data_IF_751750086041
#
_entry.id   IF_751750086041
#
_cell.length_a   1.000
_cell.length_b   1.000
_cell.length_c   1.000
_cell.angle_alpha   90.00
_cell.angle_beta   90.00
_cell.angle_gamma   90.00
#
_symmetry.space_group_name_H-M   'P 1'
#
loop_
_entity.id
_entity.type
_entity.pdbx_description
1 polymer ?
#
# COMPACT_ATOMS: atom_id res chain seq x y z
N UNK A 1 43.75 60.60 -47.19
CA UNK A 1 44.08 59.69 -45.76
C UNK A 1 42.89 59.89 -44.56
N UNK A 2 42.21 59.32 -44.54
CA UNK A 2 40.59 59.22 -43.82
C UNK A 2 40.68 57.28 -43.34
N UNK A 3 41.33 57.65 -41.69
CA UNK A 3 41.19 56.68 -41.15
C UNK A 3 39.46 56.15 -40.57
N UNK A 4 39.23 54.83 -41.13
CA UNK A 4 38.16 53.89 -40.35
C UNK A 4 38.58 53.97 -39.32
N UNK A 5 37.54 53.91 -38.66
CA UNK A 5 37.68 52.71 -37.00
C UNK A 5 36.39 52.79 -37.05
N UNK A 6 36.64 50.84 -37.12
CA UNK A 6 35.49 49.79 -37.23
C UNK A 6 35.43 49.94 -36.09
N UNK A 7 33.81 49.72 -36.02
CA UNK A 7 32.81 48.85 -34.81
C UNK A 7 33.22 47.73 -34.21
N UNK A 8 33.76 47.35 -33.69
CA UNK A 8 33.64 45.62 -33.10
C UNK A 8 32.40 45.80 -32.22
N UNK A 9 31.56 45.11 -33.01
CA UNK A 9 30.10 44.45 -32.35
C UNK A 9 30.97 43.07 -31.56
N UNK A 10 30.59 43.24 -30.54
CA UNK A 10 30.64 41.85 -29.48
C UNK A 10 29.41 41.52 -29.72
N UNK A 11 29.14 40.14 -29.88
CA UNK A 11 28.29 39.30 -30.47
C UNK A 11 28.59 38.05 -28.93
N UNK A 12 27.52 38.71 -27.63
CA UNK A 12 27.60 37.66 -26.61
C UNK A 12 26.34 36.69 -26.72
N UNK A 13 26.93 35.25 -27.09
CA UNK A 13 26.65 34.27 -27.38
C UNK A 13 26.03 33.85 -25.82
N UNK A 14 24.76 33.80 -25.36
CA UNK A 14 24.16 33.13 -24.39
C UNK A 14 24.03 31.84 -24.87
N UNK A 15 24.66 31.15 -23.97
CA UNK A 15 24.49 29.77 -24.25
C UNK A 15 22.88 29.39 -22.74
N UNK A 16 22.11 29.21 -23.22
CA UNK A 16 21.15 28.92 -22.57
C UNK A 16 21.93 27.47 -22.27
N UNK A 17 22.39 26.86 -21.12
CA UNK A 17 21.59 25.85 -20.25
C UNK A 17 20.81 25.70 -20.21
N UNK A 18 19.94 25.00 -20.32
CA UNK A 18 18.10 24.83 -20.10
C UNK A 18 18.86 23.48 -19.25
N UNK A 19 18.62 24.19 -17.50
CA UNK A 19 18.49 22.84 -16.90
C UNK A 19 17.10 22.10 -17.13
N UNK A 20 16.93 21.39 -17.32
CA UNK A 20 16.16 20.40 -17.21
C UNK A 20 15.82 19.82 -16.22
N UNK A 21 15.19 20.96 -15.17
CA UNK A 21 14.51 20.13 -13.88
C UNK A 21 13.64 19.12 -14.16
N UNK A 22 13.83 18.23 -13.77
CA UNK A 22 12.98 17.08 -14.11
C UNK A 22 12.31 17.52 -12.96
N UNK A 23 10.59 17.44 -12.87
CA UNK A 23 9.66 17.98 -11.81
C UNK A 23 9.22 16.43 -12.17
N UNK A 24 9.36 15.37 -10.46
CA UNK A 24 8.84 14.75 -10.11
C UNK A 24 7.10 14.48 -10.46
N UNK A 25 6.35 14.16 -11.44
CA UNK A 25 4.86 14.08 -11.36
C UNK A 25 4.52 12.40 -11.32
N UNK A 26 3.68 12.32 -10.66
CA UNK A 26 2.54 11.13 -10.89
C UNK A 26 1.97 11.00 -11.82
N UNK A 27 2.32 9.71 -12.57
CA UNK A 27 2.24 9.18 -13.78
C UNK A 27 1.14 7.83 -13.95
N UNK A 28 -0.43 8.47 -14.42
CA UNK A 28 -0.90 7.50 -14.51
C UNK A 28 -1.48 6.33 -16.03
N UNK A 29 -1.55 5.17 -15.52
CA UNK A 29 -1.55 4.48 -16.67
C UNK A 29 -3.07 4.13 -16.81
N UNK A 30 -3.21 4.54 -18.24
CA UNK A 30 -4.32 4.87 -19.11
C UNK A 30 -4.61 3.92 -20.69
N UNK A 31 -3.27 3.62 -20.79
CA UNK A 31 -3.64 2.22 -21.78
C UNK A 31 -4.19 3.05 -23.28
N UNK A 32 -4.09 4.51 -23.42
CA UNK A 32 -4.87 4.62 -24.71
C UNK A 32 -4.72 4.29 -25.94
N UNK A 33 -3.58 3.83 -26.10
CA UNK A 33 -3.15 3.38 -27.23
C UNK A 33 -3.40 1.85 -27.98
N UNK A 34 -3.96 0.97 -26.83
CA UNK A 34 -4.37 0.09 -26.90
C UNK A 34 -2.76 -0.81 -26.98
N UNK A 35 -1.64 -0.67 -27.06
CA UNK A 35 -0.28 -1.23 -26.96
C UNK A 35 -0.29 -1.05 -25.42
N UNK A 36 -0.04 -2.42 -24.54
CA UNK A 36 0.47 -2.50 -23.07
C UNK A 36 1.74 -2.05 -22.83
N UNK A 37 2.24 -1.03 -23.92
CA UNK A 37 3.72 -1.16 -23.23
C UNK A 37 3.78 0.21 -22.26
N UNK A 38 5.08 -0.35 -21.33
CA UNK A 38 4.84 1.04 -20.53
C UNK A 38 5.89 2.52 -20.94
N UNK A 39 6.82 2.12 -22.09
CA UNK A 39 7.42 3.21 -22.94
C UNK A 39 6.60 4.09 -23.66
N UNK A 40 5.04 3.65 -23.99
CA UNK A 40 4.55 4.58 -24.93
C UNK A 40 3.82 5.20 -24.46
N UNK A 41 4.22 6.71 -24.61
CA UNK A 41 4.04 8.38 -24.11
C UNK A 41 2.52 8.75 -23.89
N UNK A 42 1.69 7.79 -25.07
CA UNK A 42 0.10 8.22 -24.79
C UNK A 42 -0.62 7.44 -23.68
N UNK A 43 0.14 6.19 -23.45
CA UNK A 43 -0.51 5.44 -22.28
C UNK A 43 -0.31 5.84 -21.07
N UNK A 44 0.28 6.92 -20.94
CA UNK A 44 0.23 7.79 -18.87
C UNK A 44 -0.32 9.05 -19.18
N UNK A 45 -0.93 9.37 -18.25
CA UNK A 45 -1.89 10.82 -18.09
C UNK A 45 -0.83 11.41 -17.12
N UNK A 46 -0.62 12.72 -17.03
CA UNK A 46 -0.07 13.04 -17.89
C UNK A 46 0.39 12.72 -19.09
N UNK A 47 0.24 12.38 -20.39
CA UNK A 47 0.95 12.33 -21.75
C UNK A 47 2.75 12.58 -21.46
N UNK A 48 3.41 11.15 -21.84
CA UNK A 48 5.07 11.40 -21.59
C UNK A 48 4.90 9.91 -20.51
N UNK A 49 5.90 8.90 -21.10
CA UNK A 49 6.12 7.73 -20.43
C UNK A 49 7.06 8.37 -19.31
N UNK A 50 6.30 7.63 -17.95
CA UNK A 50 7.34 8.22 -16.58
C UNK A 50 9.04 7.99 -16.81
N UNK A 51 9.68 8.75 -16.19
CA UNK A 51 10.95 9.17 -16.37
C UNK A 51 11.78 9.10 -14.64
N UNK A 52 12.93 8.52 -15.06
CA UNK A 52 13.39 8.71 -13.26
C UNK A 52 13.33 9.38 -12.38
N UNK A 53 12.27 10.69 -12.46
CA UNK A 53 12.20 11.32 -11.46
C UNK A 53 10.95 10.88 -11.09
N UNK A 54 9.75 9.87 -11.79
CA UNK A 54 8.57 10.14 -11.86
C UNK A 54 8.19 8.82 -11.01
N UNK A 55 7.02 8.95 -10.54
CA UNK A 55 5.93 7.53 -9.80
C UNK A 55 5.23 7.17 -10.87
N UNK A 56 5.11 6.11 -11.19
CA UNK A 56 4.12 5.04 -11.95
C UNK A 56 3.15 4.58 -11.65
N UNK A 57 1.75 5.21 -11.72
CA UNK A 57 0.33 4.48 -10.81
C UNK A 57 0.04 3.84 -11.83
N UNK A 58 -0.07 2.43 -11.49
CA UNK A 58 -1.04 1.25 -12.41
C UNK A 58 -2.15 0.78 -12.04
N UNK A 59 -3.06 2.43 -12.96
CA UNK A 59 -4.49 2.74 -12.37
C UNK A 59 -5.32 1.32 -13.17
N UNK A 60 -6.28 0.50 -12.36
CA UNK A 60 -7.48 -0.30 -12.75
C UNK A 60 -8.63 -0.27 -14.29
N UNK A 61 -8.93 -0.81 -14.35
CA UNK A 61 -9.62 -0.76 -15.47
C UNK A 61 -9.31 -0.13 -16.75
N UNK A 62 -7.94 -0.61 -17.15
CA UNK A 62 -7.36 -0.29 -18.22
C UNK A 62 -6.31 -1.36 -18.96
N UNK A 63 -6.62 -2.40 -18.44
CA UNK A 63 -5.77 -3.60 -18.51
C UNK A 63 -4.90 -4.53 -18.06
N UNK A 64 -3.72 -4.25 -19.00
CA UNK A 64 -2.19 -4.43 -18.20
C UNK A 64 -1.50 -3.71 -18.68
N UNK A 65 -0.48 -3.49 -17.87
CA UNK A 65 0.78 -2.39 -18.23
C UNK A 65 2.09 -3.34 -18.29
N UNK A 66 3.03 -3.64 -19.52
CA UNK A 66 3.75 -4.40 -19.55
C UNK A 66 5.25 -3.77 -19.94
N UNK A 67 6.02 -4.05 -19.19
CA UNK A 67 7.57 -3.67 -18.87
C UNK A 67 8.11 -3.06 -20.42
N UNK A 68 7.79 -4.03 -21.95
CA UNK A 68 7.81 -3.37 -22.73
C UNK A 68 8.75 -2.63 -23.93
N UNK A 69 9.58 -1.88 -22.65
CA UNK A 69 10.66 -1.18 -23.42
C UNK A 69 11.80 -0.73 -22.57
N UNK A 70 12.92 -0.24 -22.75
CA UNK A 70 14.01 0.33 -21.56
C UNK A 70 13.49 1.24 -20.97
N UNK A 71 13.55 1.31 -19.63
CA UNK A 71 12.72 2.80 -19.07
C UNK A 71 13.24 2.45 -17.52
N UNK A 72 13.61 3.63 -17.16
CA UNK A 72 13.90 4.08 -15.48
C UNK A 72 12.71 4.85 -14.85
N UNK A 73 12.22 4.39 -13.90
CA UNK A 73 11.30 5.15 -12.72
C UNK A 73 11.44 5.36 -11.49
N UNK A 74 11.03 6.08 -11.07
CA UNK A 74 11.39 6.32 -9.12
C UNK A 74 11.05 6.00 -8.65
N UNK A 75 9.46 5.13 -9.06
CA UNK A 75 8.96 4.65 -7.96
C UNK A 75 7.98 3.85 -8.66
N UNK A 76 7.30 2.48 -8.29
CA UNK A 76 5.87 2.10 -8.85
C UNK A 76 5.11 1.80 -8.12
N UNK A 77 3.39 2.08 -8.15
CA UNK A 77 2.24 1.51 -7.62
C UNK A 77 1.41 0.74 -8.28
N UNK A 78 0.94 -0.28 -7.97
CA UNK A 78 0.26 -1.40 -8.62
C UNK A 78 -1.14 -0.98 -7.66
N UNK A 79 -2.11 -0.24 -7.40
CA UNK A 79 -3.30 -0.38 -6.70
C UNK A 79 -4.32 -1.52 -7.01
N UNK A 80 -5.68 -1.59 -6.53
CA UNK A 80 -6.21 -2.60 -6.12
C UNK A 80 -6.92 -2.59 -8.33
N UNK A 81 -6.51 -4.01 -8.79
CA UNK A 81 -6.97 -3.84 -10.15
C UNK A 81 -5.90 -3.56 -10.98
N UNK A 82 -5.19 -2.96 -10.47
CA UNK A 82 -3.84 -2.69 -11.54
C UNK A 82 -3.40 -3.69 -11.40
N UNK A 83 -2.91 -3.82 -12.83
CA UNK A 83 -1.54 -5.01 -13.45
C UNK A 83 -0.38 -4.30 -13.93
N UNK A 84 0.77 -4.92 -13.46
CA UNK A 84 2.24 -5.24 -13.81
C UNK A 84 2.38 -6.01 -14.49
N UNK A 85 2.78 -6.51 -15.64
CA UNK A 85 3.38 -7.69 -16.47
C UNK A 85 5.03 -7.65 -16.80
N UNK A 86 5.43 -9.08 -16.50
CA UNK A 86 6.28 -8.87 -17.36
C UNK A 86 6.14 -9.95 -18.73
N UNK A 87 5.85 -9.80 -19.69
CA UNK A 87 5.23 -10.70 -20.87
C UNK A 87 6.79 -11.77 -21.63
N UNK A 88 6.60 -12.72 -22.09
CA UNK A 88 7.73 -13.33 -22.68
C UNK A 88 7.80 -12.56 -24.33
N UNK A 89 6.82 -11.96 -24.57
CA UNK A 89 7.10 -10.80 -26.10
C UNK A 89 8.12 -9.71 -26.01
N UNK A 90 8.41 -9.46 -24.52
CA UNK A 90 8.56 -8.30 -24.09
C UNK A 90 10.34 -8.45 -24.19
N UNK A 91 11.40 -9.76 -24.83
CA UNK A 91 12.63 -10.22 -24.80
C UNK A 91 13.46 -8.85 -25.29
N UNK A 92 14.30 -8.58 -24.25
CA UNK A 92 15.43 -7.34 -24.07
C UNK A 92 15.01 -6.69 -23.75
N UNK A 93 13.84 -6.29 -23.38
CA UNK A 93 13.53 -4.80 -22.57
C UNK A 93 13.58 -5.18 -20.81
N UNK A 94 14.00 -3.73 -20.62
CA UNK A 94 14.10 -3.87 -19.25
C UNK A 94 13.23 -2.08 -18.06
N UNK A 95 12.74 -2.45 -17.27
CA UNK A 95 12.20 -1.52 -15.86
C UNK A 95 13.47 -1.90 -14.78
N UNK A 96 14.16 -0.10 -15.01
CA UNK A 96 14.37 0.16 -14.03
C UNK A 96 13.56 1.11 -12.84
N UNK A 97 13.51 0.48 -11.44
CA UNK A 97 12.37 1.70 -10.52
C UNK A 97 13.90 1.69 -9.43
N UNK A 98 14.03 3.14 -9.47
CA UNK A 98 14.84 3.68 -8.22
C UNK A 98 14.60 3.36 -7.09
N UNK A 99 13.47 2.94 -7.04
CA UNK A 99 13.11 3.47 -5.51
C UNK A 99 11.87 1.99 -5.24
N UNK A 100 11.22 2.09 -4.54
CA UNK A 100 10.14 1.43 -3.90
C UNK A 100 9.38 0.69 -5.00
N UNK A 101 8.81 -0.05 -4.90
CA UNK A 101 7.64 -1.20 -5.85
C UNK A 101 6.74 -1.59 -4.49
N UNK A 102 5.48 -0.42 -5.22
CA UNK A 102 4.03 -1.00 -4.30
C UNK A 102 3.10 -1.86 -4.42
N UNK A 103 2.63 -3.01 -4.46
CA UNK A 103 1.46 -3.84 -4.95
C UNK A 103 0.94 -3.49 -3.72
N UNK A 104 -0.50 -2.92 -3.79
CA UNK A 104 -1.29 -2.58 -3.09
C UNK A 104 -2.56 -3.96 -2.89
N UNK A 105 -3.48 -4.14 -1.65
CA UNK A 105 -4.26 -4.90 -2.09
C UNK A 105 -5.22 -4.83 -3.20
N UNK A 106 -5.19 -6.20 -3.75
CA UNK A 106 -5.69 -6.18 -5.04
C UNK A 106 -5.20 -6.01 -6.66
N UNK A 107 -3.92 -5.34 -6.23
CA UNK A 107 -3.34 -5.10 -7.29
C UNK A 107 -2.09 -6.35 -7.28
N UNK A 108 -2.05 -6.18 -8.99
CA UNK A 108 -1.45 -7.68 -9.19
C UNK A 108 0.10 -7.51 -9.94
N UNK A 109 1.14 -7.84 -9.32
CA UNK A 109 2.48 -7.71 -10.15
C UNK A 109 2.82 -9.03 -10.56
N UNK A 110 2.51 -9.41 -11.64
CA UNK A 110 2.99 -10.91 -12.48
C UNK A 110 3.88 -10.85 -13.73
N UNK A 111 5.11 -11.79 -13.38
CA UNK A 111 5.73 -12.27 -14.63
C UNK A 111 5.58 -13.69 -15.01
N UNK A 112 4.73 -14.19 -15.32
CA UNK A 112 3.91 -15.02 -16.38
C UNK A 112 4.66 -15.29 -17.67
N UNK A 113 5.31 -14.54 -18.43
CA UNK A 113 5.71 -15.18 -18.97
C UNK A 113 7.23 -15.80 -18.70
N UNK A 114 7.33 -17.20 -19.11
CA UNK A 114 8.89 -17.91 -18.83
C UNK A 114 9.75 -17.75 -19.87
N UNK A 115 10.73 -16.51 -19.24
CA UNK A 115 11.79 -15.68 -20.09
C UNK A 115 12.45 -16.86 -21.23
N UNK A 116 13.03 -16.81 -22.33
CA UNK A 116 14.04 -16.69 -23.36
C UNK A 116 15.18 -16.29 -22.41
N UNK A 117 16.44 -16.45 -22.70
CA UNK A 117 17.57 -16.28 -22.55
C UNK A 117 17.81 -14.75 -22.07
N UNK A 118 17.11 -14.19 -23.06
CA UNK A 118 16.96 -12.24 -23.26
C UNK A 118 15.93 -12.02 -22.93
N UNK A 119 14.85 -12.86 -21.88
CA UNK A 119 14.11 -12.17 -21.52
C UNK A 119 13.64 -10.69 -20.81
N UNK A 120 12.73 -10.05 -20.40
CA UNK A 120 12.27 -8.75 -19.87
C UNK A 120 12.64 -9.10 -18.74
N UNK A 121 13.68 -8.05 -18.42
CA UNK A 121 14.43 -7.55 -16.49
C UNK A 121 13.57 -6.47 -15.96
N UNK A 122 13.45 -6.79 -14.87
CA UNK A 122 12.95 -5.54 -14.09
C UNK A 122 13.93 -5.27 -12.96
N UNK A 123 14.56 -4.05 -12.47
CA UNK A 123 15.68 -3.77 -11.89
C UNK A 123 14.89 -2.95 -10.68
N UNK A 124 15.41 -3.25 -9.66
CA UNK A 124 14.64 -2.57 -7.85
C UNK A 124 15.79 -2.12 -7.57
N UNK A 125 16.18 -1.12 -7.00
CA UNK A 125 17.15 -0.23 -6.07
C UNK A 125 16.19 0.21 -4.45
N UNK A 126 14.97 0.15 -4.47
CA UNK A 126 14.29 0.37 -2.95
C UNK A 126 13.85 -0.58 -2.77
N UNK A 127 12.51 -0.81 -2.10
CA UNK A 127 12.27 -1.90 -1.35
C UNK A 127 10.95 -2.45 -2.21
N UNK A 128 10.54 -3.55 -1.95
CA UNK A 128 9.48 -4.39 -2.47
C UNK A 128 8.12 -4.48 -1.49
N UNK A 129 7.16 -3.49 -1.40
CA UNK A 129 5.96 -4.06 -0.61
C UNK A 129 4.89 -4.58 -0.91
N UNK A 130 4.34 -5.64 -0.71
CA UNK A 130 3.26 -6.24 -1.02
C UNK A 130 2.38 -6.51 -0.54
N UNK A 131 1.32 -6.35 -0.18
CA UNK A 131 -0.42 -6.37 -0.07
C UNK A 131 -1.10 -7.16 -0.73
N UNK A 132 -0.98 -7.13 -2.40
CA UNK A 132 -1.64 -7.84 -3.46
C UNK A 132 -1.21 -9.51 -3.43
N UNK A 133 -1.54 -9.85 -4.95
CA UNK A 133 -1.13 -10.96 -5.75
C UNK A 133 0.39 -10.63 -6.40
N UNK A 134 1.01 -11.39 -5.85
CA UNK A 134 2.30 -11.74 -6.26
C UNK A 134 2.37 -13.34 -7.06
N UNK A 135 2.59 -13.29 -8.66
CA UNK A 135 2.72 -14.30 -9.20
C UNK A 135 3.79 -14.74 -10.28
N UNK A 136 5.24 -14.56 -9.57
CA UNK A 136 6.36 -15.76 -10.35
C UNK A 136 6.62 -16.70 -10.91
N UNK A 137 5.64 -16.43 -12.05
CA UNK A 137 5.92 -17.87 -13.08
C UNK A 137 7.14 -17.72 -14.41
N UNK A 138 8.43 -17.67 -13.64
CA UNK A 138 9.27 -17.08 -15.12
C UNK A 138 10.51 -18.15 -14.32
N UNK A 139 10.89 -18.86 -15.16
CA UNK A 139 12.39 -19.69 -14.75
C UNK A 139 13.36 -19.34 -15.62
N UNK A 140 14.41 -19.22 -14.35
CA UNK A 140 15.97 -18.53 -15.01
C UNK A 140 16.31 -17.65 -15.83
N UNK A 141 17.04 -16.65 -15.16
CA UNK A 141 18.84 -17.18 -15.69
C UNK A 141 19.51 -15.33 -15.21
N UNK A 142 20.66 -15.61 -14.74
CA UNK A 142 21.65 -14.32 -14.63
C UNK A 142 21.20 -13.13 -15.11
N UNK A 143 20.10 -12.86 -16.05
CA UNK A 143 19.55 -11.93 -16.77
C UNK A 143 18.21 -11.70 -17.24
N UNK A 144 17.29 -12.86 -16.33
CA UNK A 144 15.81 -12.92 -16.72
C UNK A 144 15.43 -12.97 -15.19
N UNK A 145 14.69 -11.77 -14.46
CA UNK A 145 13.94 -11.94 -13.60
C UNK A 145 13.93 -10.96 -12.56
N UNK A 146 13.35 -10.66 -11.87
CA UNK A 146 13.62 -9.34 -10.67
C UNK A 146 15.12 -9.09 -9.95
N UNK A 147 15.71 -8.19 -10.32
CA UNK A 147 17.42 -8.10 -9.89
C UNK A 147 17.12 -7.25 -8.80
N UNK A 148 17.44 -7.47 -7.17
CA UNK A 148 17.42 -6.54 -6.18
C UNK A 148 18.98 -6.15 -6.35
N UNK A 149 19.70 -4.77 -6.43
CA UNK A 149 21.05 -4.41 -6.40
C UNK A 149 20.76 -3.35 -5.16
N UNK A 150 21.19 -3.95 -3.74
CA UNK A 150 21.25 -2.16 -2.62
C UNK A 150 21.21 -3.22 -1.66
N UNK A 151 21.86 -2.76 -0.66
CA UNK A 151 22.81 -2.73 0.72
C UNK A 151 21.75 -2.43 1.45
N UNK A 152 20.61 -3.26 2.22
CA UNK A 152 19.44 -3.62 3.32
C UNK A 152 18.20 -3.39 2.77
N UNK A 153 18.20 -3.91 1.83
CA UNK A 153 16.51 -3.88 1.35
C UNK A 153 15.65 -4.99 2.13
N UNK A 154 14.31 -4.64 2.24
CA UNK A 154 13.70 -5.84 2.82
C UNK A 154 12.61 -6.02 1.62
N UNK A 155 12.04 -7.42 1.80
CA UNK A 155 10.92 -7.83 1.16
C UNK A 155 9.66 -8.16 1.82
N UNK A 156 8.59 -7.03 2.12
CA UNK A 156 7.28 -7.56 3.22
C UNK A 156 6.26 -7.97 2.06
N UNK A 157 5.73 -9.11 2.40
CA UNK A 157 5.03 -10.26 1.36
C UNK A 157 3.74 -10.70 2.36
N UNK A 158 2.43 -10.66 1.82
CA UNK A 158 1.32 -11.40 2.64
C UNK A 158 0.93 -11.93 1.84
N UNK A 159 1.04 -12.67 0.74
CA UNK A 159 1.10 -13.95 -0.10
C UNK A 159 2.20 -14.48 -0.06
N UNK A 160 2.34 -15.64 -0.03
CA UNK A 160 3.32 -16.34 0.20
C UNK A 160 4.73 -16.15 -0.92
N UNK A 161 5.70 -15.83 -1.08
CA UNK A 161 6.88 -15.86 -2.19
C UNK A 161 6.97 -16.63 -2.43
N UNK A 162 6.89 -17.09 -3.76
CA UNK A 162 7.38 -18.22 -4.49
C UNK A 162 8.51 -18.16 -5.66
N UNK A 163 9.38 -18.40 -4.91
CA UNK A 163 10.82 -18.01 -6.40
C UNK A 163 10.96 -19.44 -6.87
N UNK A 164 11.23 -19.48 -8.32
CA UNK A 164 11.22 -20.53 -8.86
C UNK A 164 12.91 -20.35 -9.67
N UNK A 165 13.99 -21.20 -9.30
CA UNK A 165 15.65 -21.05 -9.94
C UNK A 165 16.17 -19.72 -9.49
N UNK A 166 17.09 -19.76 -9.84
CA UNK A 166 18.19 -18.21 -8.95
C UNK A 166 18.17 -17.34 -9.00
N UNK A 167 18.00 -16.93 -7.87
CA UNK A 167 17.94 -15.68 -7.04
C UNK A 167 19.16 -14.82 -6.35
N UNK A 168 19.88 -13.84 -7.10
CA UNK A 168 21.21 -13.17 -6.57
C UNK A 168 20.33 -11.95 -5.11
N UNK A 169 20.72 -12.25 -3.92
CA UNK A 169 20.16 -11.98 -3.32
C UNK A 169 21.49 -10.72 -2.36
N UNK A 170 21.59 -9.50 -2.56
CA UNK A 170 23.07 -9.07 -2.21
C UNK A 170 22.90 -8.96 -0.68
N UNK A 171 21.45 -8.80 0.11
CA UNK A 171 21.15 -8.14 1.05
C UNK A 171 19.55 -8.37 1.52
N UNK A 172 18.88 -9.59 1.36
CA UNK A 172 17.56 -9.13 1.90
C UNK A 172 17.19 -9.68 3.36
N UNK A 173 16.53 -9.12 4.01
CA UNK A 173 15.47 -9.14 4.94
C UNK A 173 14.05 -9.97 4.51
N UNK A 174 13.62 -10.98 4.70
CA UNK A 174 12.29 -11.17 4.58
C UNK A 174 11.24 -11.22 6.01
N UNK A 175 10.16 -10.29 5.44
CA UNK A 175 9.25 -10.09 6.58
C UNK A 175 7.77 -10.62 5.93
N UNK A 176 7.16 -11.72 6.09
CA UNK A 176 5.84 -12.58 5.97
C UNK A 176 5.73 -13.41 6.20
N UNK A 177 4.72 -14.61 5.75
CA UNK A 177 4.37 -15.39 6.80
C UNK A 177 4.67 -17.10 6.04
N UNK A 178 5.24 -16.73 5.02
CA UNK A 178 6.31 -18.06 4.37
C UNK A 178 6.94 -17.06 3.19
N UNK A 179 8.08 -17.78 3.19
CA UNK A 179 9.03 -17.98 2.07
C UNK A 179 9.53 -19.37 1.38
N UNK A 180 9.23 -19.65 -0.02
CA UNK A 180 8.92 -20.75 -0.87
C UNK A 180 10.03 -20.19 -1.57
N UNK A 181 11.50 -20.84 -1.46
CA UNK A 181 12.57 -21.27 -2.31
C UNK A 181 12.10 -22.42 -3.26
N UNK A 182 11.90 -22.40 -4.25
CA UNK A 182 11.69 -23.82 -5.45
C UNK A 182 13.10 -23.81 -6.49
N UNK A 183 13.89 -24.20 -6.25
CA UNK A 183 15.43 -24.16 -6.96
C UNK A 183 16.61 -23.61 -6.23
N UNK A 184 18.05 -23.91 -7.01
CA UNK A 184 19.09 -23.33 -7.12
C UNK A 184 19.10 -21.87 -6.17
N UNK A 185 20.12 -21.74 -4.81
CA UNK A 185 20.46 -20.34 -4.38
C UNK A 185 21.48 -19.90 -4.52
N UNK A 186 21.68 -18.55 -5.02
CA UNK A 186 23.37 -18.02 -5.23
C UNK A 186 23.44 -16.36 -4.46
N UNK A 187 23.42 -16.52 -3.11
CA UNK A 187 23.60 -15.26 -2.22
C UNK A 187 24.19 -15.71 -0.75
N UNK A 188 24.41 -14.23 0.18
CA UNK A 188 24.32 -14.89 1.63
C UNK A 188 23.10 -15.33 1.88
N UNK A 189 23.45 -15.77 3.51
CA UNK A 189 22.21 -16.48 3.91
C UNK A 189 20.82 -15.58 3.72
N UNK A 190 19.74 -15.93 3.82
CA UNK A 190 18.62 -15.14 3.47
C UNK A 190 18.26 -15.29 4.98
N UNK A 191 18.14 -13.75 5.30
CA UNK A 191 17.72 -13.34 7.02
C UNK A 191 16.22 -13.62 6.76
N UNK A 192 15.34 -14.57 7.14
CA UNK A 192 13.97 -14.54 7.54
C UNK A 192 13.76 -13.94 8.79
N UNK A 193 12.91 -12.96 8.60
CA UNK A 193 12.38 -12.80 10.17
C UNK A 193 10.45 -12.92 10.26
N UNK A 194 10.43 -14.02 10.71
CA UNK A 194 8.90 -14.47 10.97
C UNK A 194 8.45 -13.46 12.37
N UNK A 195 8.57 -12.39 12.32
CA UNK A 195 8.01 -11.15 12.88
C UNK A 195 6.73 -10.81 11.79
N UNK A 196 5.85 -11.98 12.11
CA UNK A 196 4.70 -11.99 11.00
C UNK A 196 4.21 -10.55 10.96
N UNK A 197 3.72 -10.10 10.76
CA UNK A 197 2.92 -8.52 10.41
C UNK A 197 1.60 -8.99 10.23
N UNK A 198 1.10 -9.87 11.83
CA UNK A 198 -0.30 -10.54 12.30
C UNK A 198 -1.11 -9.79 11.37
N UNK A 199 -1.44 -9.95 10.44
CA UNK A 199 -2.81 -9.63 9.52
C UNK A 199 -3.80 -10.06 10.49
N UNK A 200 -4.76 -9.41 9.92
CA UNK A 200 -6.75 -9.51 10.57
C UNK A 200 -7.23 -9.64 9.09
N UNK A 201 -8.24 -10.37 9.05
CA UNK A 201 -9.25 -10.43 8.12
C UNK A 201 -10.37 -10.03 8.39
N UNK A 202 -11.14 -8.56 7.67
CA UNK A 202 -11.53 -8.04 8.30
C UNK A 202 -13.09 -8.57 7.18
N UNK A 203 -14.30 -9.03 8.10
CA UNK A 203 -15.38 -10.31 7.41
C UNK A 203 -16.26 -8.73 6.92
N UNK A 204 -16.75 -8.47 5.90
CA UNK A 204 -17.73 -7.19 5.75
C UNK A 204 -18.69 -7.22 5.33
N UNK A 205 -20.06 -7.32 5.56
CA UNK A 205 -21.26 -8.32 5.46
C UNK A 205 -21.49 -6.32 3.77
N UNK A 206 -22.82 -6.83 3.06
CA UNK A 206 -23.44 -5.90 2.36
C UNK A 206 -23.86 -5.50 3.01
N UNK A 207 -24.17 -3.82 3.01
CA UNK A 207 -24.96 -2.90 4.16
C UNK A 207 -23.82 -2.06 5.19
N UNK A 208 -24.23 -1.70 5.75
CA UNK A 208 -22.88 -1.04 7.22
C UNK A 208 -22.80 -2.02 7.86
N UNK A 209 -21.23 -1.91 8.00
CA UNK A 209 -20.26 -2.31 8.93
C UNK A 209 -19.66 -1.41 10.24
N UNK A 210 -19.72 -2.14 10.88
CA UNK A 210 -18.98 -1.20 11.96
C UNK A 210 -17.32 -2.07 12.63
N UNK A 211 -16.80 -1.03 11.97
CA UNK A 211 -15.13 -0.92 11.24
C UNK A 211 -13.80 -0.40 12.10
N UNK A 212 -13.32 -1.07 12.12
CA UNK A 212 -11.95 -0.07 13.15
C UNK A 212 -10.46 -0.22 12.22
N UNK A 213 -9.55 0.34 12.71
CA UNK A 213 -7.82 0.07 12.58
C UNK A 213 -7.11 -0.29 13.88
N UNK A 214 -7.08 -1.76 13.38
CA UNK A 214 -6.27 -2.71 14.64
C UNK A 214 -5.19 -2.43 14.51
N UNK A 215 -4.00 -1.94 13.67
CA UNK A 215 -2.41 -2.31 13.40
C UNK A 215 -1.83 -0.78 13.02
N UNK A 216 -0.66 -0.25 13.36
CA UNK A 216 -0.34 0.57 12.40
C UNK A 216 0.13 0.93 10.92
N UNK A 217 -0.48 1.37 10.39
CA UNK A 217 -0.83 1.41 8.68
C UNK A 217 0.58 2.30 8.54
N UNK A 218 1.29 2.16 7.47
CA UNK A 218 1.58 3.27 6.37
C UNK A 218 1.01 3.89 5.81
N UNK A 219 -0.44 3.92 5.40
CA UNK A 219 -1.32 4.73 5.02
C UNK A 219 -2.58 4.35 5.59
N UNK A 220 -3.28 5.40 5.94
CA UNK A 220 -4.63 5.40 6.58
C UNK A 220 -5.89 5.86 5.52
N UNK A 221 -6.09 5.99 4.25
CA UNK A 221 -6.51 6.15 3.32
C UNK A 221 -7.81 5.40 3.66
N UNK A 222 -9.37 5.52 3.79
CA UNK A 222 -10.01 4.49 4.31
C UNK A 222 -10.42 3.62 2.86
N UNK A 223 -9.87 4.60 1.20
CA UNK A 223 -10.00 3.62 0.16
C UNK A 223 -8.91 2.40 0.07
N UNK A 224 -8.03 2.44 0.72
CA UNK A 224 -6.75 1.68 1.44
C UNK A 224 -7.06 0.38 1.82
N UNK A 225 -7.33 0.92 3.24
CA UNK A 225 -8.23 0.15 4.00
C UNK A 225 -9.29 -0.69 3.98
N UNK A 226 -10.71 -0.13 3.12
CA UNK A 226 -11.58 -0.83 2.94
C UNK A 226 -11.70 -0.94 1.68
N UNK A 227 -10.98 -1.38 0.54
CA UNK A 227 -11.38 -0.97 -0.83
C UNK A 227 -12.53 -1.12 -1.24
N UNK A 228 -13.76 -2.22 -0.51
CA UNK A 228 -14.68 -2.44 -0.88
C UNK A 228 -15.87 -1.76 -0.40
N UNK A 229 -15.38 -1.32 0.83
CA UNK A 229 -16.64 0.14 0.80
C UNK A 229 -16.81 1.15 0.16
N UNK A 230 -18.08 1.64 -0.45
CA UNK A 230 -18.74 2.41 -1.60
C UNK A 230 -17.17 3.81 -1.02
N UNK A 231 -17.30 4.52 -1.95
CA UNK A 231 -16.08 5.48 -2.47
C UNK A 231 -16.85 7.10 -1.38
N UNK A 232 -16.21 7.63 -0.39
CA UNK A 232 -17.10 8.59 0.48
C UNK A 232 -18.08 7.97 1.42
N UNK A 233 -18.02 6.85 1.42
CA UNK A 233 -19.30 6.10 2.65
C UNK A 233 -18.42 5.40 3.61
N UNK A 234 -17.43 5.90 4.44
CA UNK A 234 -16.83 5.42 5.39
C UNK A 234 -17.05 7.10 6.46
N UNK A 235 -17.40 6.35 7.17
CA UNK A 235 -17.73 7.81 8.60
C UNK A 235 -17.45 7.59 10.00
N UNK A 236 -16.95 8.39 10.15
CA UNK A 236 -16.44 8.75 11.74
C UNK A 236 -17.84 9.49 12.47
N UNK A 237 -17.74 9.01 13.96
CA UNK A 237 -18.60 9.74 14.74
C UNK A 237 -17.86 10.80 15.72
N UNK A 238 -18.28 12.20 15.75
CA UNK A 238 -17.54 13.02 17.03
C UNK A 238 -18.60 14.13 17.09
N UNK A 239 -18.81 14.70 18.08
CA UNK A 239 -18.82 16.02 18.58
C UNK A 239 -20.73 15.22 18.21
N UNK A 240 -21.16 14.03 18.47
CA UNK A 240 -22.86 14.18 18.15
C UNK A 240 -23.28 13.44 16.78
N UNK A 241 -22.05 13.80 16.05
CA UNK A 241 -22.88 13.48 14.46
C UNK A 241 -21.67 12.38 13.50
N UNK A 242 -22.33 12.04 12.58
CA UNK A 242 -21.39 10.98 11.32
C UNK A 242 -20.70 12.29 10.91
N UNK A 243 -19.38 11.54 10.18
CA UNK A 243 -18.97 13.01 8.95
C UNK A 243 -18.28 12.09 8.52
N UNK A 244 -17.92 11.77 7.07
CA UNK A 244 -17.28 11.27 6.02
C UNK A 244 -15.76 11.45 6.36
N UNK A 245 -15.35 10.17 6.76
CA UNK A 245 -13.79 9.93 6.50
C UNK A 245 -12.94 9.57 5.42
N UNK A 246 -11.80 10.41 4.89
CA UNK A 246 -11.01 10.09 3.73
C UNK A 246 -9.50 9.09 4.58
N UNK A 247 -9.35 9.74 5.55
CA UNK A 247 -7.94 9.10 6.03
C UNK A 247 -9.01 8.38 7.85
N UNK A 248 -8.57 7.60 7.98
CA UNK A 248 -8.65 6.43 9.65
C UNK A 248 -7.41 7.19 10.33
N UNK A 249 -7.89 6.35 11.76
CA UNK A 249 -7.36 6.98 12.68
C UNK A 249 -7.19 5.37 13.13
N UNK A 250 -5.72 5.31 14.11
CA UNK A 250 -5.25 4.38 15.27
C UNK A 250 -6.60 4.55 16.80
N UNK A 251 -6.97 3.52 17.40
CA UNK A 251 -7.99 3.90 18.38
C UNK A 251 -9.55 4.35 17.78
N UNK A 252 -10.16 4.72 17.17
CA UNK A 252 -11.26 5.09 16.67
C UNK A 252 -12.10 3.89 15.48
N UNK A 253 -13.76 4.15 15.71
CA UNK A 253 -14.27 2.84 15.16
C UNK A 253 -14.90 4.11 13.89
N UNK A 254 -15.27 3.09 13.02
CA UNK A 254 -15.99 3.88 12.11
C UNK A 254 -17.40 3.27 11.39
N UNK A 255 -18.06 3.53 10.48
CA UNK A 255 -19.08 3.29 9.66
C UNK A 255 -18.85 2.84 8.34
N UNK A 256 -18.86 1.61 7.37
CA UNK A 256 -18.17 1.53 6.22
C UNK A 256 -19.66 0.79 5.70
N UNK A 257 -20.01 1.01 4.64
CA UNK A 257 -21.14 0.79 3.51
C UNK A 257 -20.22 0.02 2.48
N UNK A 258 -20.81 -0.90 2.65
CA UNK A 258 -20.36 -2.17 1.26
C UNK A 258 -21.23 -2.35 0.41
N UNK A 259 -21.64 -2.90 -0.82
CA UNK A 259 -23.05 -3.43 -1.65
C UNK A 259 -22.94 -4.65 -1.66
N UNK A 260 -22.05 -5.86 -1.40
CA UNK A 260 -21.89 -6.87 -1.38
C UNK A 260 -21.19 -7.65 -0.25
N UNK A 261 -21.30 -8.85 0.22
CA UNK A 261 -19.78 -9.40 1.27
C UNK A 261 -18.86 -9.48 0.55
N UNK A 262 -18.19 -9.17 1.46
CA UNK A 262 -16.34 -8.92 1.08
C UNK A 262 -15.56 -9.56 2.21
N UNK A 263 -14.08 -9.24 2.39
CA UNK A 263 -13.08 -9.03 3.03
C UNK A 263 -12.05 -8.26 3.14
N UNK A 264 -11.28 -7.69 4.02
CA UNK A 264 -10.35 -7.22 3.90
C UNK A 264 -9.34 -7.76 4.35
N UNK A 265 -8.23 -7.48 4.02
CA UNK A 265 -6.82 -7.76 4.94
C UNK A 265 -6.03 -6.84 5.53
N UNK A 266 -6.16 -6.24 6.44
CA UNK A 266 -5.14 -5.21 7.29
C UNK A 266 -3.71 -6.05 7.49
N UNK A 267 -3.12 -5.19 6.94
CA UNK A 267 -1.27 -5.36 7.07
C UNK A 267 -0.76 -4.23 7.48
N UNK A 268 0.38 -4.26 8.05
CA UNK A 268 1.29 -3.39 9.36
C UNK A 268 1.56 -3.94 10.74
N UNK A 269 1.96 -3.09 11.18
CA UNK A 269 2.77 -3.49 12.59
C UNK A 269 1.41 -3.34 13.96
N UNK A 270 1.73 -4.39 14.65
CA UNK A 270 0.55 -4.68 15.62
C UNK A 270 0.58 -3.32 16.40
N UNK A 271 -0.43 -3.06 16.38
CA UNK A 271 -1.06 -1.80 17.71
C UNK A 271 -1.80 -2.57 18.94
N UNK A 272 -0.84 -2.16 20.04
CA UNK A 272 -0.71 -3.07 21.11
C UNK A 272 -1.46 -2.54 22.17
N UNK A 273 -0.87 -1.27 22.41
CA UNK A 273 -2.53 0.02 22.95
C UNK A 273 -2.35 1.45 22.53
N UNK A 274 -3.86 1.74 22.85
CA UNK A 274 -3.51 3.25 22.59
C UNK A 274 -4.82 3.41 23.75
N UNK A 275 -4.73 5.15 23.84
CA UNK A 275 -5.44 5.73 25.00
C UNK A 275 -6.47 6.99 23.68
N UNK A 276 -7.84 7.06 24.42
CA UNK A 276 -8.89 7.72 23.85
C UNK A 276 -8.81 9.46 24.62
N UNK A 277 -8.72 10.25 24.75
CA UNK A 277 -9.35 11.19 25.18
C UNK A 277 -10.69 11.94 25.25
N UNK A 278 -11.81 11.53 26.31
CA UNK A 278 -13.14 12.29 25.94
C UNK A 278 -13.01 13.45 26.83
N UNK A 279 -13.54 14.35 25.84
CA UNK A 279 -13.37 16.02 26.77
C UNK A 279 -14.94 16.20 27.12
N UNK A 280 -16.30 15.64 26.83
CA UNK A 280 -16.95 15.36 27.33
C UNK A 280 -17.96 14.11 28.03
N UNK A 281 -19.13 14.42 28.90
CA UNK A 281 -19.37 13.00 29.20
C UNK A 281 -21.31 13.13 28.47
N UNK A 282 -21.39 12.32 29.31
CA UNK A 282 -22.99 11.86 28.82
C UNK A 282 -22.93 11.93 26.94
N UNK A 283 -22.37 11.32 26.44
CA UNK A 283 -22.26 11.10 24.95
C UNK A 283 -21.35 9.41 24.81
N UNK A 284 -22.21 8.87 23.57
CA UNK A 284 -21.68 8.05 22.73
C UNK A 284 -20.53 8.13 22.02
N UNK A 285 -19.15 7.51 21.98
CA UNK A 285 -18.39 7.18 21.16
C UNK A 285 -18.08 5.97 20.28
N UNK A 286 -17.32 6.25 19.33
CA UNK A 286 -16.86 4.72 18.58
C UNK A 286 -15.42 4.90 18.62
N UNK A 287 -15.49 3.49 19.28
CA UNK A 287 -13.64 3.31 19.39
C UNK A 287 -13.52 2.14 18.60
N UNK A 288 -12.17 2.02 18.76
CA UNK A 288 -11.71 0.86 17.51
C UNK A 288 -11.21 -0.20 18.48
N UNK A 289 -9.90 -1.09 17.69
CA UNK A 289 -9.57 -2.56 18.73
C UNK A 289 -8.68 -2.37 18.87
N UNK A 290 -7.84 -3.23 18.98
CA UNK A 290 -6.65 -3.75 18.94
C UNK A 290 -5.90 -5.05 17.82
N UNK A 291 -4.74 -5.22 17.87
CA UNK A 291 -4.26 -6.15 16.75
C UNK A 291 -4.77 -7.69 17.60
N UNK A 292 -4.83 -7.42 19.15
CA UNK A 292 -5.18 -8.76 20.00
C UNK A 292 -6.47 -8.45 20.50
N UNK A 293 -7.06 -9.97 20.62
CA UNK A 293 -8.64 -9.44 21.29
C UNK A 293 -8.02 -9.35 22.92
N UNK A 294 -9.26 -7.98 22.94
CA UNK A 294 -9.47 -7.61 24.55
C UNK A 294 -10.60 -7.77 25.27
N UNK A 295 -10.86 -8.23 26.56
CA UNK A 295 -11.87 -8.49 27.33
C UNK A 295 -12.35 -7.01 27.42
N UNK A 296 -13.91 -6.98 27.35
CA UNK A 296 -14.55 -5.65 27.74
C UNK A 296 -14.16 -5.28 28.97
N UNK A 297 -14.44 -6.87 30.03
CA UNK A 297 -14.32 -6.28 31.27
C UNK A 297 -12.95 -5.38 31.71
N UNK A 298 -11.85 -5.48 30.54
CA UNK A 298 -10.06 -5.45 30.82
C UNK A 298 -10.29 -3.48 30.77
N UNK A 299 -11.43 -2.94 29.77
CA UNK A 299 -11.02 -1.50 29.42
C UNK A 299 -11.06 -0.79 30.67
N UNK A 300 -10.37 0.21 30.89
CA UNK A 300 -9.59 0.97 31.78
C UNK A 300 -10.20 2.61 31.46
N UNK A 301 -10.92 3.27 32.52
CA UNK A 301 -10.94 4.51 32.21
C UNK A 301 -10.52 5.64 33.61
N UNK A 302 -10.20 6.90 33.01
CA UNK A 302 -9.45 7.75 34.36
C UNK A 302 -10.36 9.18 34.19
N UNK A 303 -10.94 9.39 35.09
CA UNK A 303 -11.27 8.69 36.22
C UNK A 303 -12.31 7.68 36.10
N UNK A 304 -11.73 6.43 36.91
CA UNK A 304 -12.53 5.33 36.95
C UNK A 304 -14.27 5.81 37.23
N UNK A 305 -14.49 4.26 36.43
CA UNK A 305 -16.43 4.06 36.34
C UNK A 305 -16.76 5.23 35.08
N UNK A 306 -16.02 5.66 34.05
CA UNK A 306 -16.47 6.74 33.17
C UNK A 306 -17.58 5.96 32.11
N UNK A 307 -17.25 4.77 31.85
CA UNK A 307 -17.16 4.11 31.30
C UNK A 307 -18.85 3.34 31.43
N UNK A 308 -20.23 3.97 31.32
CA UNK A 308 -20.94 3.02 31.28
C UNK A 308 -21.39 1.38 31.41
N UNK A 309 -21.76 0.50 32.29
CA UNK A 309 -21.88 -0.87 32.29
C UNK A 309 -22.71 -1.21 31.99
N UNK A 310 -22.13 -1.87 30.27
CA UNK A 310 -23.30 -2.60 29.80
C UNK A 310 -23.51 -1.78 28.43
N UNK A 311 -22.56 -0.76 28.22
CA UNK A 311 -23.07 0.36 27.15
C UNK A 311 -22.18 0.00 26.17
N UNK A 312 -21.42 -1.01 25.74
CA UNK A 312 -20.94 -1.53 25.07
C UNK A 312 -21.72 -2.09 23.64
N UNK A 313 -21.47 -1.79 22.42
CA UNK A 313 -21.89 -2.74 21.42
C UNK A 313 -21.43 -2.70 20.15
N UNK A 314 -21.08 -4.11 19.66
CA UNK A 314 -20.84 -4.03 18.05
C UNK A 314 -21.87 -4.33 17.26
N UNK A 315 -21.96 -4.33 16.16
CA UNK A 315 -22.69 -4.39 14.92
C UNK A 315 -22.59 -5.71 13.79
N UNK A 316 -23.90 -6.75 14.08
CA UNK A 316 -23.01 -7.62 13.34
C UNK A 316 -24.75 -8.25 12.62
N UNK A 317 -24.83 -8.86 11.02
CA UNK A 317 -26.07 -9.83 10.92
C UNK A 317 -27.13 -8.22 11.51
N UNK A 318 -26.97 -6.93 10.93
CA UNK A 318 -28.12 -6.05 11.22
C UNK A 318 -28.64 -5.31 12.30
N UNK A 319 -27.81 -5.94 13.60
CA UNK A 319 -28.45 -5.59 14.80
C UNK A 319 -27.09 -5.65 15.65
N UNK A 320 -27.11 -4.69 16.48
CA UNK A 320 -26.46 -4.40 17.89
C UNK A 320 -26.28 -5.44 18.90
N UNK A 321 -25.06 -5.97 19.35
CA UNK A 321 -24.79 -7.15 20.38
C UNK A 321 -24.25 -6.23 21.19
N UNK A 322 -24.01 -7.18 22.59
CA UNK A 322 -23.10 -6.34 23.60
C UNK A 322 -22.17 -8.07 23.56
N UNK A 323 -20.85 -7.36 23.17
CA UNK A 323 -19.74 -8.17 22.44
C UNK A 323 -18.88 -8.47 24.52
N UNK A 324 -18.33 -10.13 24.78
CA UNK A 324 -17.70 -10.12 25.53
C UNK A 324 -15.87 -9.81 25.37
N UNK A 325 -15.59 -9.61 24.20
CA UNK A 325 -14.37 -9.04 23.56
C UNK A 325 -14.34 -7.55 22.34
N UNK A 326 -13.89 -6.80 22.50
CA UNK A 326 -13.30 -5.95 21.56
C UNK A 326 -12.22 -6.80 20.39
N UNK A 327 -12.93 -7.40 19.44
CA UNK A 327 -12.04 -8.01 18.40
C UNK A 327 -11.54 -7.18 17.01
N UNK A 328 -10.48 -7.92 16.81
CA UNK A 328 -9.43 -6.60 15.84
C UNK A 328 -10.06 -6.58 14.65
N UNK A 329 -10.07 -5.41 13.95
CA UNK A 329 -10.82 -5.04 13.16
C UNK A 329 -12.35 -4.58 13.02
N UNK A 330 -12.49 -4.50 14.21
CA UNK A 330 -13.86 -4.36 14.42
C UNK A 330 -13.90 -2.71 15.21
N UNK A 331 -15.03 -1.87 15.01
CA UNK A 331 -15.52 -1.04 15.88
C UNK A 331 -16.90 -1.17 17.00
N UNK A 332 -17.15 -0.07 17.57
CA UNK A 332 -17.54 -0.42 18.80
C UNK A 332 -18.58 0.86 19.30
N UNK A 333 -19.20 0.75 19.61
CA UNK A 333 -20.01 1.91 20.42
C UNK A 333 -19.88 1.92 21.73
N UNK A 334 -19.55 2.87 22.68
CA UNK A 334 -19.15 3.11 24.16
C UNK A 334 -20.58 3.98 24.42
N UNK A 335 -20.98 3.73 25.75
CA UNK A 335 -21.59 5.55 26.49
C UNK A 335 -20.23 5.94 27.40
N UNK A 336 -20.22 7.30 27.63
CA UNK A 336 -19.10 7.44 28.38
C UNK A 336 -20.18 8.58 28.76
N UNK A 337 -20.05 8.38 30.09
CA UNK A 337 -20.83 9.49 31.18
C UNK A 337 -20.08 10.52 31.62
N UNK A 338 -18.89 10.77 31.77
CA UNK A 338 -18.05 12.30 32.19
C UNK A 338 -17.25 12.18 31.52
N UNK A 339 -15.83 13.38 31.18
CA UNK A 339 -14.72 13.49 30.67
C UNK A 339 -14.09 12.51 31.44
N UNK A 340 -12.90 11.64 30.55
CA UNK A 340 -12.55 10.82 30.82
C UNK A 340 -10.79 10.53 29.98
N UNK A 341 -9.95 9.50 29.80
CA UNK A 341 -9.32 8.81 29.26
C UNK A 341 -9.66 7.30 29.54
N UNK A 342 -9.88 6.75 28.24
CA UNK A 342 -9.83 5.45 28.05
C UNK A 342 -8.74 4.61 27.50
N UNK A 343 -8.39 3.57 28.17
CA UNK A 343 -7.18 3.29 27.86
C UNK A 343 -7.38 1.43 27.24
N UNK A 344 -7.07 1.10 26.31
CA UNK A 344 -6.85 -0.09 25.81
C UNK A 344 -5.59 -0.52 25.68
N UNK A 345 -5.64 -1.79 26.56
CA UNK A 345 -4.25 -2.49 26.50
C UNK A 345 -4.41 -4.06 26.28
N UNK A 346 -3.88 -4.67 26.09
CA UNK A 346 -4.26 -6.24 26.09
C UNK A 346 -3.70 -6.82 27.37
N UNK A 347 -4.07 -8.49 28.03
CA UNK A 347 -4.18 -8.42 29.71
C UNK A 347 -2.81 -9.54 29.58
#
# INVERSE_FOLDING_TARGET
MRTQFGKRIFCFFIIFCTVTISHSEIKHWANNSGNSNFGTDTNWVPFGAPTAADTAFVDSGKGYCAVGANNSVARVIIPYGGRLVVRKSDNGKSLTILGDIIVESGGTFNTAGSPGANGPVIYITGNIVNYGVWDLRGVGIANAGVVMNGIGQSITSNSGLFFQNMVTIDTVMVIGPSITVNGNYSGPPISYNNSIDSTTVVQLQSGWNLVSVDRILSDYRSSMIFPSAMPGRVYGFANGALSSRDTLENGKGYWAYCFSNDSTVLHGDSLNTYTITVTSGNEWILIGSLTQSVPVTSLQSSPPSAILAGSIFSYTNNDYVSPTLIEPGKGYWMFVTQPCIISVTPQ
#
